data_IF_310733297374
#
_entry.id   IF_310733297374
#
_cell.length_a   1.000
_cell.length_b   1.000
_cell.length_c   1.000
_cell.angle_alpha   90.00
_cell.angle_beta   90.00
_cell.angle_gamma   90.00
#
_symmetry.space_group_name_H-M   'P 1'
#
loop_
_entity.id
_entity.type
_entity.pdbx_description
1 polymer ?
#
# COMPACT_ATOMS: atom_id res chain seq x y z
N UNK A 1 -9.98 21.66 -10.02
CA UNK A 1 -9.18 20.85 -11.00
C UNK A 1 -8.69 19.42 -10.88
N UNK A 2 -8.02 19.19 -9.84
CA UNK A 2 -7.32 17.55 -9.74
C UNK A 2 -8.84 16.66 -9.86
N UNK A 3 -9.60 16.85 -8.59
CA UNK A 3 -10.96 16.27 -8.39
C UNK A 3 -12.27 16.73 -9.77
N UNK A 4 -12.11 17.98 -10.41
CA UNK A 4 -12.99 18.25 -11.77
C UNK A 4 -13.02 17.22 -12.73
N UNK A 5 -10.92 16.72 -12.90
CA UNK A 5 -10.67 16.09 -13.88
C UNK A 5 -11.48 14.31 -13.64
N UNK A 6 -11.18 14.55 -12.63
CA UNK A 6 -11.57 12.96 -12.08
C UNK A 6 -12.58 12.60 -12.92
N UNK A 7 -13.56 13.39 -12.40
CA UNK A 7 -15.11 13.53 -12.42
C UNK A 7 -15.02 13.83 -13.51
N UNK A 8 -14.79 14.29 -14.60
CA UNK A 8 -15.04 14.01 -16.17
C UNK A 8 -14.77 12.90 -16.70
N UNK A 9 -13.75 11.82 -15.80
CA UNK A 9 -13.27 10.79 -16.41
C UNK A 9 -14.56 10.26 -15.89
N UNK A 10 -15.33 9.96 -15.37
CA UNK A 10 -16.50 8.73 -14.68
C UNK A 10 -18.10 9.98 -14.85
N UNK A 11 -18.90 9.70 -15.86
CA UNK A 11 -19.76 10.58 -16.19
C UNK A 11 -20.93 9.82 -15.08
N UNK A 12 -21.49 10.91 -14.71
CA UNK A 12 -22.53 10.66 -13.53
C UNK A 12 -22.27 10.25 -11.96
N UNK A 13 -20.94 10.53 -12.26
CA UNK A 13 -20.19 10.73 -10.70
C UNK A 13 -20.77 12.01 -10.02
N UNK A 14 -20.95 12.11 -8.72
CA UNK A 14 -21.47 13.25 -8.03
C UNK A 14 -20.47 14.06 -7.98
N UNK A 15 -20.89 15.15 -7.21
CA UNK A 15 -20.16 16.05 -6.72
C UNK A 15 -19.36 15.67 -5.56
N UNK A 16 -18.00 16.15 -5.70
CA UNK A 16 -17.02 14.90 -4.25
C UNK A 16 -17.34 16.08 -2.78
N UNK A 17 -17.44 15.32 -2.04
CA UNK A 17 -17.71 15.50 -0.66
C UNK A 17 -16.58 15.43 0.42
N UNK A 18 -16.04 16.47 1.00
CA UNK A 18 -14.84 16.29 1.92
C UNK A 18 -15.39 15.84 2.97
N UNK A 19 -14.49 14.48 3.62
CA UNK A 19 -15.41 13.48 4.57
C UNK A 19 -13.41 13.41 5.44
N UNK A 20 -13.51 13.46 6.49
CA UNK A 20 -12.18 13.11 7.47
C UNK A 20 -11.52 13.69 6.82
N UNK A 21 -10.37 12.53 6.32
CA UNK A 21 -9.13 13.49 5.83
C UNK A 21 -9.06 13.03 3.94
N UNK A 22 -10.41 13.04 3.30
CA UNK A 22 -10.16 12.68 1.76
C UNK A 22 -11.39 13.24 1.33
N UNK A 23 -11.94 13.04 -0.08
CA UNK A 23 -12.79 13.34 -0.72
C UNK A 23 -14.05 11.90 -0.79
N UNK A 24 -14.91 11.89 -1.10
CA UNK A 24 -16.47 11.01 -1.13
C UNK A 24 -17.40 11.21 -2.12
N UNK A 25 -17.01 10.36 -3.28
CA UNK A 25 -17.74 10.43 -4.93
C UNK A 25 -18.69 9.56 -4.86
N UNK A 26 -19.57 9.36 -5.31
CA UNK A 26 -20.59 8.30 -5.73
C UNK A 26 -20.29 8.29 -7.27
N UNK A 27 -20.20 6.78 -7.58
CA UNK A 27 -20.04 6.91 -9.01
C UNK A 27 -21.46 5.93 -9.48
N UNK A 28 -21.74 6.02 -10.36
CA UNK A 28 -22.81 4.57 -11.31
C UNK A 28 -22.22 3.40 -11.13
N UNK A 29 -22.83 2.57 -11.02
CA UNK A 29 -21.80 1.18 -11.66
C UNK A 29 -22.05 0.75 -12.45
N UNK A 30 -20.51 0.68 -13.01
CA UNK A 30 -20.60 0.06 -14.31
C UNK A 30 -20.71 -1.27 -14.61
N UNK A 31 -21.55 -1.91 -15.46
CA UNK A 31 -22.52 -2.81 -15.92
C UNK A 31 -20.82 -3.97 -16.16
N UNK A 32 -19.93 -3.67 -16.80
CA UNK A 32 -18.61 -3.89 -17.10
C UNK A 32 -17.81 -4.07 -15.71
N UNK A 33 -17.61 -3.58 -14.88
CA UNK A 33 -17.00 -3.32 -13.81
C UNK A 33 -15.56 -2.77 -14.01
N UNK A 34 -15.68 -1.79 -14.71
CA UNK A 34 -14.19 -1.56 -14.95
C UNK A 34 -14.52 0.10 -14.73
N UNK A 35 -15.08 0.22 -13.12
CA UNK A 35 -14.46 1.48 -12.09
C UNK A 35 -13.07 1.61 -11.76
N UNK A 36 -12.36 0.29 -11.13
CA UNK A 36 -11.05 0.40 -11.18
C UNK A 36 -10.40 0.95 -12.05
N UNK A 37 -10.72 0.03 -12.89
CA UNK A 37 -9.43 0.33 -14.27
C UNK A 37 -9.46 1.93 -14.51
N UNK A 38 -10.34 2.48 -14.58
CA UNK A 38 -11.22 4.29 -15.30
C UNK A 38 -10.02 4.77 -13.83
N UNK A 39 -10.50 4.51 -12.72
CA UNK A 39 -9.86 5.18 -12.00
C UNK A 39 -8.25 4.98 -11.63
N UNK A 40 -7.20 4.13 -11.59
CA UNK A 40 -5.99 3.65 -12.04
C UNK A 40 -5.65 4.54 -13.38
N UNK A 41 -6.39 4.61 -14.47
CA UNK A 41 -5.60 5.62 -15.45
C UNK A 41 -6.18 6.59 -14.90
N UNK A 42 -7.20 7.24 -14.21
CA UNK A 42 -7.19 8.63 -14.53
C UNK A 42 -6.04 9.34 -13.06
N UNK A 43 -5.98 8.33 -11.88
CA UNK A 43 -4.93 8.60 -11.30
C UNK A 43 -3.42 7.99 -11.32
N UNK A 44 -3.26 7.64 -12.17
CA UNK A 44 -1.93 7.23 -13.44
C UNK A 44 -1.78 8.92 -14.36
N UNK A 45 -3.10 9.52 -14.94
CA UNK A 45 -2.73 10.73 -15.29
C UNK A 45 -2.37 12.10 -14.67
N UNK A 46 -2.84 11.56 -12.67
CA UNK A 46 -3.12 12.64 -12.44
C UNK A 46 -1.48 12.63 -11.72
N UNK A 47 -0.91 11.74 -11.26
CA UNK A 47 0.24 11.28 -10.81
C UNK A 47 1.62 12.05 -11.48
N UNK A 48 1.82 12.89 -12.40
CA UNK A 48 2.30 13.66 -13.15
C UNK A 48 2.15 14.95 -12.41
N UNK A 49 0.97 15.32 -12.45
CA UNK A 49 0.83 17.04 -11.68
C UNK A 49 0.83 16.55 -10.68
N UNK A 50 0.89 15.91 -9.33
CA UNK A 50 1.47 15.89 -7.97
C UNK A 50 2.93 15.79 -7.94
N UNK A 51 3.30 17.18 -7.88
CA UNK A 51 4.89 17.71 -8.01
C UNK A 51 5.76 16.67 -6.60
N UNK A 52 4.82 16.63 -5.32
CA UNK A 52 5.09 15.74 -4.39
C UNK A 52 4.14 15.32 -3.20
N UNK A 53 3.43 15.07 -4.35
CA UNK A 53 1.70 14.36 -3.51
C UNK A 53 1.62 12.85 -3.80
N UNK A 54 0.77 12.18 -3.33
CA UNK A 54 0.08 11.01 -3.37
C UNK A 54 -1.51 10.89 -3.44
N UNK A 55 -2.15 10.15 -4.17
CA UNK A 55 -3.27 9.82 -4.46
C UNK A 55 -3.64 8.59 -3.77
N UNK A 56 -4.42 8.56 -2.75
CA UNK A 56 -4.97 7.04 -2.20
C UNK A 56 -6.90 7.38 -2.65
N UNK A 57 -6.84 6.13 -3.21
CA UNK A 57 -7.92 5.57 -3.58
C UNK A 57 -8.85 4.45 -3.05
N UNK A 58 -9.87 4.63 -2.33
CA UNK A 58 -10.56 3.44 -2.03
C UNK A 58 -11.81 2.42 -3.04
N UNK A 59 -12.57 1.88 -3.23
CA UNK A 59 -13.77 1.51 -3.50
C UNK A 59 -14.36 0.33 -2.61
N UNK A 60 -15.64 0.39 -2.40
CA UNK A 60 -16.58 -0.28 -2.44
C UNK A 60 -17.36 -0.80 -3.47
N UNK A 61 -18.42 -2.30 -3.32
CA UNK A 61 -18.93 -3.20 -4.20
C UNK A 61 -20.09 -2.17 -4.60
N UNK A 62 -20.69 -2.53 -5.67
CA UNK A 62 -21.63 -2.22 -6.77
C UNK A 62 -22.64 -2.46 -5.85
N UNK A 63 -23.61 -1.40 -5.30
CA UNK A 63 -24.91 -1.33 -4.28
C UNK A 63 -25.61 -0.31 -5.17
N UNK A 64 -27.08 -1.30 -4.36
CA UNK A 64 -28.15 -0.60 -4.86
C UNK A 64 -29.38 0.06 -3.47
N UNK A 65 -30.22 1.00 -3.15
CA UNK A 65 -30.81 0.79 -2.19
C UNK A 65 -30.23 1.77 -0.91
N UNK A 66 -30.61 2.58 0.07
CA UNK A 66 -30.10 3.35 0.81
C UNK A 66 -29.12 2.54 1.73
N UNK A 67 -29.50 1.14 1.96
CA UNK A 67 -28.72 0.19 3.23
C UNK A 67 -27.45 -0.38 2.24
N UNK A 68 -27.60 -0.48 1.16
CA UNK A 68 -26.31 -0.88 -0.03
C UNK A 68 -25.20 0.12 -0.01
N UNK A 69 -25.98 1.28 -0.28
CA UNK A 69 -24.75 2.22 -0.70
C UNK A 69 -24.24 2.60 0.36
N UNK A 70 -24.58 2.43 2.13
CA UNK A 70 -24.20 3.12 3.34
C UNK A 70 -22.74 1.83 3.68
N UNK A 71 -23.45 0.18 2.81
CA UNK A 71 -22.45 -0.66 2.93
C UNK A 71 -21.17 -0.52 2.07
N UNK A 72 -21.11 -0.02 1.03
CA UNK A 72 -20.44 0.02 -0.10
C UNK A 72 -19.30 1.42 0.36
N UNK A 73 -20.24 2.52 1.13
CA UNK A 73 -19.29 3.49 1.74
C UNK A 73 -18.12 3.18 2.92
N UNK A 74 -18.73 2.30 3.26
CA UNK A 74 -17.97 1.90 4.48
C UNK A 74 -16.68 1.02 3.69
N UNK A 75 -16.87 0.43 2.50
CA UNK A 75 -16.27 -0.35 2.22
C UNK A 75 -15.18 0.49 1.50
N UNK A 76 -15.84 1.30 0.73
CA UNK A 76 -14.81 2.23 0.56
C UNK A 76 -13.80 3.02 0.90
N UNK A 77 -14.22 3.63 2.25
CA UNK A 77 -13.78 4.36 3.24
C UNK A 77 -12.19 3.04 3.99
N UNK A 78 -12.60 1.84 4.51
CA UNK A 78 -11.77 0.72 4.68
C UNK A 78 -10.50 0.65 3.45
N UNK A 79 -11.18 0.25 2.32
CA UNK A 79 -10.30 0.52 1.14
C UNK A 79 -9.20 1.51 1.28
N UNK A 80 -9.75 3.00 1.51
CA UNK A 80 -8.94 3.88 1.29
C UNK A 80 -7.92 4.23 2.40
N UNK A 81 -8.48 3.86 3.82
CA UNK A 81 -7.76 3.89 4.89
C UNK A 81 -6.20 2.89 4.40
N UNK A 82 -6.48 1.53 3.87
CA UNK A 82 -5.54 1.10 3.53
C UNK A 82 -4.88 1.29 2.16
N UNK A 83 -5.13 1.81 1.40
CA UNK A 83 -4.95 2.61 0.45
C UNK A 83 -3.42 3.59 0.75
N UNK A 84 -3.97 4.09 1.55
CA UNK A 84 -3.02 5.35 2.30
C UNK A 84 -1.71 4.88 2.74
N UNK A 85 -1.99 3.18 3.44
CA UNK A 85 -0.50 2.70 4.12
C UNK A 85 0.89 2.61 2.98
N UNK A 86 0.41 2.47 1.95
CA UNK A 86 1.56 1.87 0.94
C UNK A 86 1.93 3.27 0.06
N UNK A 87 2.92 2.57 -0.12
CA UNK A 87 4.06 3.65 -1.07
C UNK A 87 3.57 3.51 -2.39
N UNK A 88 4.17 4.45 -3.21
CA UNK A 88 3.65 5.07 -4.97
C UNK A 88 3.40 6.45 -4.67
N UNK A 89 3.18 7.28 -5.86
CA UNK A 89 2.34 8.40 -6.17
C UNK A 89 0.73 7.82 -6.55
N UNK A 90 0.20 7.00 -6.56
CA UNK A 90 -1.33 6.36 -6.44
C UNK A 90 -1.62 5.25 -6.04
N UNK A 91 -2.23 4.93 -5.34
CA UNK A 91 -2.64 4.13 -4.92
C UNK A 91 -4.38 3.54 -4.94
N UNK A 92 -4.68 2.14 -5.68
CA UNK A 92 -6.37 2.34 -5.35
C UNK A 92 -6.22 0.58 -4.49
N UNK A 93 -6.98 0.92 -3.75
CA UNK A 93 -7.51 -0.82 -3.20
C UNK A 93 -9.52 -0.72 -3.16
N UNK A 94 -9.73 -2.26 -3.51
CA UNK A 94 -11.33 -2.14 -3.79
C UNK A 94 -11.36 -2.98 -2.60
N UNK A 95 -12.82 -3.59 -2.22
CA UNK A 95 -13.34 -4.32 -1.23
C UNK A 95 -12.61 -5.42 -1.27
N UNK A 96 -11.93 -6.07 -2.40
CA UNK A 96 -11.27 -7.66 -2.04
C UNK A 96 -10.47 -7.85 -1.61
N UNK A 97 -9.71 -6.63 -1.79
CA UNK A 97 -7.93 -6.72 -1.31
C UNK A 97 -7.95 -6.12 0.48
N UNK A 98 -9.40 -5.87 0.87
CA UNK A 98 -9.26 -5.09 2.33
C UNK A 98 -8.54 -6.77 3.15
N UNK A 99 -7.69 -6.91 3.57
CA UNK A 99 -6.78 -7.92 4.31
C UNK A 99 -7.25 -7.21 6.03
N UNK A 100 -7.70 -8.21 6.58
CA UNK A 100 -7.62 -7.87 8.15
C UNK A 100 -6.88 -7.31 9.02
N UNK A 101 -5.41 -7.88 8.50
CA UNK A 101 -4.05 -7.01 9.20
C UNK A 101 -3.53 -5.79 8.76
N UNK A 102 -4.33 -5.76 7.48
CA UNK A 102 -3.95 -4.05 6.67
C UNK A 102 -5.05 -3.03 7.10
N UNK A 103 -6.43 -3.74 7.81
CA UNK A 103 -7.11 -2.92 8.03
C UNK A 103 -6.81 -2.64 10.04
N UNK A 104 -6.47 -3.45 10.83
CA UNK A 104 -5.69 -3.03 12.13
C UNK A 104 -5.11 -2.11 11.97
N UNK A 105 -3.81 -2.23 10.76
CA UNK A 105 -3.40 -1.06 10.58
C UNK A 105 -2.84 -0.27 10.45
N UNK A 106 -4.00 0.08 9.31
CA UNK A 106 -4.55 1.40 9.19
C UNK A 106 -5.26 2.19 10.11
N UNK A 107 -6.25 1.48 11.02
CA UNK A 107 -6.89 2.16 11.93
C UNK A 107 -5.82 2.33 13.42
N UNK A 108 -4.39 2.45 13.31
CA UNK A 108 -3.14 3.20 14.09
C UNK A 108 -2.71 4.18 14.02
N UNK A 109 -2.74 5.26 14.27
CA UNK A 109 -2.49 6.61 14.03
C UNK A 109 -1.16 6.95 13.72
N UNK A 110 -1.30 7.67 12.60
CA UNK A 110 -0.08 7.95 11.48
C UNK A 110 1.19 7.92 11.79
N UNK A 111 1.27 8.80 12.97
CA UNK A 111 2.37 8.81 13.44
C UNK A 111 3.41 7.85 14.49
N UNK A 112 2.67 7.18 15.11
CA UNK A 112 2.28 5.64 15.71
C UNK A 112 3.17 4.70 14.54
N UNK A 113 2.35 4.81 13.49
CA UNK A 113 3.36 3.93 12.20
C UNK A 113 4.29 4.50 11.86
N UNK A 114 4.33 5.66 11.56
CA UNK A 114 5.95 6.06 10.88
C UNK A 114 7.27 5.82 12.18
N UNK A 115 6.74 5.80 13.29
CA UNK A 115 7.75 5.70 13.95
C UNK A 115 8.05 4.11 14.29
N UNK A 116 6.80 3.26 14.04
CA UNK A 116 6.92 2.10 13.81
C UNK A 116 8.34 1.40 12.86
N UNK A 117 7.62 1.95 11.47
CA UNK A 117 8.79 2.15 10.05
C UNK A 117 9.74 2.28 10.82
N UNK A 118 9.89 3.81 11.20
CA UNK A 118 11.15 4.10 11.25
C UNK A 118 12.15 3.19 12.54
N UNK A 119 11.89 2.57 12.87
CA UNK A 119 11.85 1.63 13.94
C UNK A 119 12.65 0.61 13.88
N UNK A 120 12.36 -0.43 12.34
CA UNK A 120 12.54 -1.55 12.08
C UNK A 120 13.49 -1.07 10.91
N UNK A 121 12.94 -0.01 9.78
CA UNK A 121 13.06 -0.45 8.29
C UNK A 121 14.40 0.96 8.49
N UNK A 122 13.99 2.17 9.53
CA UNK A 122 15.33 3.32 9.01
C UNK A 122 16.60 3.38 9.05
N UNK A 123 17.10 1.89 9.89
CA UNK A 123 18.36 1.60 9.76
C UNK A 123 18.54 0.89 8.65
N UNK A 124 17.96 0.42 8.13
CA UNK A 124 18.52 -0.61 6.42
C UNK A 124 18.69 0.85 5.72
N UNK A 125 17.41 1.38 5.46
CA UNK A 125 17.17 2.63 4.48
C UNK A 125 18.23 3.61 4.54
N UNK A 126 19.03 3.91 5.87
CA UNK A 126 20.01 4.83 5.57
C UNK A 126 21.26 3.73 5.65
N UNK A 127 21.58 2.59 5.86
CA UNK A 127 22.24 2.17 5.49
C UNK A 127 22.71 1.71 3.88
N UNK A 128 21.79 1.59 3.22
CA UNK A 128 21.25 1.29 2.06
C UNK A 128 21.97 2.62 1.10
N UNK A 129 21.65 3.56 2.04
CA UNK A 129 22.15 5.52 1.15
C UNK A 129 22.94 5.48 1.08
N UNK A 130 23.80 5.07 2.62
CA UNK A 130 25.37 4.76 2.53
C UNK A 130 26.40 4.62 1.84
N UNK A 131 26.21 3.09 1.84
CA UNK A 131 26.46 2.10 0.94
C UNK A 131 26.33 1.31 -0.22
N UNK A 132 25.40 2.35 -0.95
CA UNK A 132 24.84 1.71 -2.34
C UNK A 132 24.16 0.15 -2.43
N UNK A 133 23.59 -0.07 -1.20
CA UNK A 133 23.24 -1.59 -1.60
C UNK A 133 21.79 -1.75 -1.63
N UNK A 134 21.08 -2.28 -1.45
CA UNK A 134 19.40 -2.86 -1.49
C UNK A 134 18.76 -4.18 -0.41
N UNK A 135 19.59 -4.10 1.02
CA UNK A 135 18.87 -4.80 1.95
C UNK A 135 17.26 -4.09 2.19
N UNK A 136 16.50 -3.17 2.12
CA UNK A 136 15.23 -3.42 2.05
C UNK A 136 14.96 -4.11 0.95
N UNK A 137 15.09 -4.18 -0.32
CA UNK A 137 14.38 -4.55 -1.41
C UNK A 137 15.04 -6.26 -1.18
N UNK A 138 15.91 -6.62 -0.46
CA UNK A 138 15.95 -7.81 -0.21
C UNK A 138 15.23 -8.13 0.91
N UNK A 139 15.11 -7.56 1.93
CA UNK A 139 14.43 -8.50 3.22
C UNK A 139 12.64 -8.81 2.14
N UNK A 140 12.23 -7.32 1.60
CA UNK A 140 10.96 -7.30 1.03
C UNK A 140 11.05 -8.68 0.10
N UNK A 141 11.66 -8.93 -0.90
CA UNK A 141 11.50 -10.30 -1.85
C UNK A 141 11.60 -11.34 -0.52
N UNK A 142 12.55 -11.24 0.27
CA UNK A 142 12.50 -12.69 1.66
C UNK A 142 11.21 -12.72 1.77
N UNK A 143 10.82 -11.81 2.45
CA UNK A 143 9.50 -11.94 2.85
C UNK A 143 8.21 -12.30 2.00
N UNK A 144 8.32 -11.73 0.71
CA UNK A 144 7.31 -12.35 -0.81
C UNK A 144 7.33 -13.43 -0.95
N UNK A 145 8.25 -13.97 -0.60
CA UNK A 145 9.08 -15.69 -1.27
C UNK A 145 8.69 -16.20 0.38
N UNK A 146 7.79 -15.44 1.43
CA UNK A 146 7.17 -16.23 2.27
C UNK A 146 9.02 -16.83 3.19
N UNK A 147 9.74 -16.56 3.05
CA UNK A 147 10.92 -16.61 3.54
C UNK A 147 11.57 -18.13 3.01
N UNK A 148 11.47 -18.45 2.07
CA UNK A 148 12.37 -19.33 0.62
C UNK A 148 13.51 -18.41 0.23
N UNK A 149 14.75 -19.43 0.65
CA UNK A 149 15.82 -19.05 0.06
C UNK A 149 15.67 -19.29 -1.38
N UNK A 150 15.40 -20.17 -2.15
CA UNK A 150 15.60 -20.45 -3.24
C UNK A 150 14.88 -19.58 -4.15
N UNK A 151 13.64 -19.20 -3.77
CA UNK A 151 12.23 -18.48 -4.47
C UNK A 151 12.76 -17.03 -4.43
N UNK A 152 13.17 -16.96 -3.52
CA UNK A 152 13.84 -15.39 -3.61
C UNK A 152 15.31 -14.97 -3.94
N UNK A 153 16.76 -15.93 -3.86
CA UNK A 153 17.33 -16.11 -4.69
C UNK A 153 17.02 -16.44 -6.43
N UNK A 154 16.46 -16.71 -6.81
CA UNK A 154 15.95 -17.19 -8.15
C UNK A 154 15.18 -15.45 -8.32
N UNK A 155 14.53 -15.12 -7.54
CA UNK A 155 13.51 -13.19 -7.52
C UNK A 155 14.35 -12.23 -8.21
N UNK A 156 15.52 -12.54 -7.26
CA UNK A 156 16.64 -11.61 -7.09
C UNK A 156 18.00 -11.46 -8.00
N UNK A 157 17.26 -12.50 -8.79
CA UNK A 157 19.08 -13.05 -9.55
C UNK A 157 20.05 -13.47 -8.86
N UNK A 158 20.26 -13.58 -8.23
CA UNK A 158 21.80 -13.78 -7.20
C UNK A 158 21.74 -15.09 -6.45
N UNK A 159 23.39 -15.67 -6.45
CA UNK A 159 23.00 -16.65 -5.75
C UNK A 159 22.93 -17.12 -4.02
N UNK A 160 22.22 -18.40 -3.67
CA UNK A 160 21.99 -18.10 -2.29
C UNK A 160 23.07 -18.04 -1.37
N UNK A 161 23.91 -18.00 -1.91
CA UNK A 161 25.10 -17.77 -0.71
C UNK A 161 25.35 -16.27 -0.44
N UNK A 162 25.15 -15.31 -1.58
CA UNK A 162 25.02 -13.79 -1.51
C UNK A 162 23.68 -13.64 -0.50
N UNK A 163 22.63 -14.37 -1.25
CA UNK A 163 21.59 -14.02 -0.13
C UNK A 163 21.50 -13.96 1.64
N UNK A 164 22.18 -15.47 1.50
CA UNK A 164 22.63 -15.25 2.89
C UNK A 164 23.24 -14.43 3.95
N UNK A 165 24.15 -13.70 2.84
CA UNK A 165 25.12 -13.07 3.47
C UNK A 165 24.49 -11.26 3.20
N UNK A 166 23.47 -11.34 2.86
CA UNK A 166 22.48 -9.83 2.56
C UNK A 166 21.38 -9.79 3.72
N UNK A 167 20.88 -11.03 4.26
CA UNK A 167 19.98 -11.40 5.05
C UNK A 167 20.36 -11.04 6.51
N UNK A 168 21.83 -12.15 6.42
CA UNK A 168 22.57 -11.70 7.75
C UNK A 168 22.70 -10.65 8.20
N UNK A 169 23.41 -9.90 6.87
CA UNK A 169 23.82 -8.48 7.38
C UNK A 169 22.17 -7.52 8.07
N UNK A 170 20.55 -8.05 7.30
CA UNK A 170 19.77 -7.00 7.85
C UNK A 170 19.70 -7.51 9.18
N UNK A 171 19.45 -8.66 9.62
CA UNK A 171 19.59 -9.13 11.03
C UNK A 171 20.65 -8.53 12.00
N UNK A 172 21.59 -8.48 11.64
CA UNK A 172 22.57 -7.66 12.33
C UNK A 172 22.06 -5.87 12.57
N UNK A 173 21.80 -5.41 11.42
CA UNK A 173 21.68 -4.25 11.46
C UNK A 173 20.57 -3.71 12.66
N UNK A 174 19.56 -4.62 11.94
CA UNK A 174 18.20 -4.25 12.78
C UNK A 174 18.11 -4.71 14.23
N UNK A 175 18.80 -5.91 14.73
CA UNK A 175 19.15 -6.66 15.85
C UNK A 175 17.58 -7.92 15.75
N UNK A 176 16.93 -7.88 14.60
CA UNK A 176 15.95 -9.28 14.66
C UNK A 176 16.32 -10.18 14.03
N UNK A 177 15.52 -11.22 14.08
CA UNK A 177 15.41 -12.75 13.67
C UNK A 177 14.67 -13.02 12.53
N UNK A 178 14.85 -13.10 11.19
CA UNK A 178 14.08 -13.65 10.14
C UNK A 178 14.14 -14.95 10.42
N UNK A 179 14.12 -15.95 10.85
CA UNK A 179 14.05 -16.80 11.77
C UNK A 179 12.92 -16.94 12.40
N UNK A 180 12.48 -16.13 12.97
CA UNK A 180 11.04 -16.01 14.44
C UNK A 180 9.85 -15.65 12.90
N UNK A 181 8.75 -16.01 13.30
CA UNK A 181 7.56 -15.24 12.41
C UNK A 181 6.79 -14.26 13.27
N UNK A 182 7.57 -13.68 14.40
CA UNK A 182 6.87 -12.36 15.13
C UNK A 182 7.95 -11.39 14.20
N UNK A 183 9.15 -11.37 14.18
CA UNK A 183 9.77 -10.39 13.74
C UNK A 183 9.34 -10.56 12.42
N UNK A 184 9.43 -11.68 11.19
CA UNK A 184 9.07 -11.50 9.95
C UNK A 184 7.30 -10.73 9.71
N UNK A 185 6.36 -10.93 10.73
CA UNK A 185 5.08 -10.15 10.50
C UNK A 185 5.14 -8.70 10.89
N UNK A 186 6.06 -8.24 12.12
CA UNK A 186 7.02 -6.88 12.39
C UNK A 186 7.61 -6.29 10.84
N UNK A 187 8.37 -6.82 9.96
CA UNK A 187 8.96 -6.78 9.20
C UNK A 187 7.91 -6.57 8.01
N UNK A 188 7.08 -7.62 7.78
CA UNK A 188 6.03 -7.41 6.25
C UNK A 188 5.31 -6.15 7.10
N UNK A 189 4.36 -5.83 8.14
CA UNK A 189 3.89 -4.67 8.62
C UNK A 189 4.54 -3.53 8.49
N UNK A 190 5.84 -3.37 8.96
CA UNK A 190 6.70 -1.96 8.48
C UNK A 190 7.05 -1.40 7.42
N UNK A 191 7.09 -2.79 6.12
CA UNK A 191 7.23 -2.13 4.97
C UNK A 191 5.83 -2.53 4.55
N UNK A 192 4.76 -2.25 4.32
CA UNK A 192 3.76 -2.35 4.79
C UNK A 192 3.09 -0.81 4.68
N UNK A 193 3.93 0.37 5.65
CA UNK A 193 3.82 1.25 5.79
C UNK A 193 4.55 2.46 5.02
N UNK A 194 3.85 3.35 4.35
CA UNK A 194 4.61 4.33 3.76
C UNK A 194 5.83 5.48 4.77
#
# INVERSE_FOLDING_TARGET
MILDDVRSQIPGCSAPVFEDDGYVMLAPADEAGRLSDRLEEAARRLAPLLAHGWVAIGTGAPATGAAGLRRSLDEARHAHRIARLGSGTVRTVTERDISSHLLLLASVPDDVRKLYRERLIGVLERYDAEHDSDFVGTLTAFLDASGSWQRCAEELHVHVNTLRYRLQRVEQLTGHSLATLRDRVDFCLALSIR
#
